data_IF_866455881865
#
_entry.id   IF_866455881865
#
_cell.length_a   1.000
_cell.length_b   1.000
_cell.length_c   1.000
_cell.angle_alpha   90.00
_cell.angle_beta   90.00
_cell.angle_gamma   90.00
#
_symmetry.space_group_name_H-M   'P 1'
#
loop_
_entity.id
_entity.type
_entity.pdbx_description
1 polymer ?
#
# COMPACT_ATOMS: atom_id res chain seq x y z
N UNK A 1 10.37 22.00 -18.50
CA UNK A 1 10.93 21.41 -17.71
C UNK A 1 11.34 19.81 -17.87
N UNK A 2 12.50 19.03 -18.40
CA UNK A 2 12.35 17.78 -19.39
C UNK A 2 12.14 16.91 -18.12
N UNK A 3 10.92 15.98 -18.43
CA UNK A 3 10.33 14.65 -17.75
C UNK A 3 11.63 13.45 -18.23
N UNK A 4 12.66 13.50 -17.08
CA UNK A 4 13.51 12.65 -16.85
C UNK A 4 13.25 11.00 -17.30
N UNK A 5 13.21 9.82 -18.39
CA UNK A 5 12.62 9.22 -17.84
C UNK A 5 14.09 8.42 -18.06
N UNK A 6 14.27 7.20 -17.19
CA UNK A 6 15.29 6.50 -16.99
C UNK A 6 14.93 5.12 -17.71
N UNK A 7 15.78 4.35 -18.80
CA UNK A 7 15.55 3.35 -19.18
C UNK A 7 16.50 2.19 -18.37
N UNK A 8 16.50 1.44 -17.84
CA UNK A 8 17.15 0.20 -17.09
C UNK A 8 16.88 -0.92 -18.32
N UNK A 9 17.84 -2.02 -18.15
CA UNK A 9 17.96 -2.92 -18.75
C UNK A 9 18.25 -4.07 -18.18
N UNK A 10 18.06 -5.33 -17.16
CA UNK A 10 18.70 -5.78 -15.99
C UNK A 10 19.01 -5.06 -15.23
N UNK A 11 18.46 -4.16 -14.34
CA UNK A 11 18.51 -3.31 -13.53
C UNK A 11 20.01 -2.12 -14.08
N UNK A 12 20.34 -2.54 -15.15
CA UNK A 12 21.43 -1.64 -15.18
C UNK A 12 21.26 -0.16 -16.39
N UNK A 13 21.27 1.06 -15.61
CA UNK A 13 21.21 2.22 -16.70
C UNK A 13 21.72 1.86 -18.07
N UNK A 14 20.83 2.11 -19.30
CA UNK A 14 21.08 1.11 -20.10
C UNK A 14 21.01 2.99 -20.90
N UNK A 15 19.84 4.09 -20.80
CA UNK A 15 20.07 5.35 -21.52
C UNK A 15 18.79 5.76 -21.09
N UNK A 16 18.76 7.43 -20.50
CA UNK A 16 18.31 8.72 -20.06
C UNK A 16 17.90 9.74 -21.01
N UNK A 17 16.33 9.45 -20.87
CA UNK A 17 15.81 10.42 -22.00
C UNK A 17 15.10 11.56 -21.35
N UNK A 18 15.09 12.88 -22.16
CA UNK A 18 14.45 14.11 -21.79
C UNK A 18 12.83 14.00 -21.96
N UNK A 19 12.41 13.16 -22.78
CA UNK A 19 11.05 12.81 -23.37
C UNK A 19 10.28 11.17 -23.61
N UNK A 20 9.04 10.79 -23.57
CA UNK A 20 8.72 10.05 -24.17
C UNK A 20 9.40 9.50 -25.56
N UNK A 21 9.32 10.84 -26.59
CA UNK A 21 9.57 10.60 -27.63
C UNK A 21 10.97 9.80 -28.22
N UNK A 22 11.73 11.08 -26.71
CA UNK A 22 13.43 10.19 -27.15
C UNK A 22 13.54 9.41 -26.46
N UNK A 23 12.93 8.77 -25.62
CA UNK A 23 12.92 7.15 -25.22
C UNK A 23 12.09 5.99 -26.11
N UNK A 24 11.08 6.76 -26.65
CA UNK A 24 10.52 5.55 -27.54
C UNK A 24 11.30 5.27 -28.99
N UNK A 25 12.60 6.38 -29.02
CA UNK A 25 13.00 6.18 -30.67
C UNK A 25 14.57 5.81 -30.33
N UNK A 26 14.89 5.62 -28.99
CA UNK A 26 16.01 4.96 -28.84
C UNK A 26 15.88 3.79 -28.29
N UNK A 27 14.39 3.31 -27.57
CA UNK A 27 14.17 1.85 -27.28
C UNK A 27 13.61 1.14 -28.91
N UNK A 28 13.10 1.82 -29.75
CA UNK A 28 12.74 1.29 -31.07
C UNK A 28 14.06 0.80 -32.13
N UNK A 29 15.18 1.67 -31.96
CA UNK A 29 16.47 1.22 -32.43
C UNK A 29 16.86 0.44 -31.55
N UNK A 30 17.70 0.33 -30.51
CA UNK A 30 18.15 -0.69 -29.34
C UNK A 30 17.26 -2.10 -29.59
N UNK A 31 15.77 -2.14 -29.60
CA UNK A 31 14.67 -3.37 -30.06
C UNK A 31 14.66 -3.60 -31.50
N UNK A 32 15.16 -3.23 -32.38
CA UNK A 32 15.00 -3.19 -33.70
C UNK A 32 13.32 -3.19 -34.12
N UNK A 33 12.60 -2.32 -33.48
CA UNK A 33 10.81 -2.46 -33.69
C UNK A 33 10.42 -1.37 -34.02
N UNK A 34 9.28 -1.15 -34.38
CA UNK A 34 9.14 0.02 -34.79
C UNK A 34 8.52 0.99 -33.36
N UNK A 35 8.78 2.02 -33.49
CA UNK A 35 8.40 3.08 -32.29
C UNK A 35 7.23 3.40 -32.17
N UNK A 36 6.28 3.16 -32.48
CA UNK A 36 4.57 2.71 -32.05
C UNK A 36 4.30 1.91 -31.21
N UNK A 37 5.38 1.38 -31.25
CA UNK A 37 5.14 -0.21 -30.15
C UNK A 37 5.78 -0.04 -28.83
N UNK A 38 6.84 0.91 -28.96
CA UNK A 38 7.33 1.13 -27.70
C UNK A 38 6.64 2.47 -26.31
N UNK A 39 5.75 3.31 -26.93
CA UNK A 39 5.16 4.11 -26.37
C UNK A 39 4.09 3.35 -25.29
N UNK A 40 3.52 2.40 -25.30
CA UNK A 40 2.42 1.70 -24.15
C UNK A 40 3.69 1.37 -23.24
N UNK A 41 4.48 0.10 -23.30
CA UNK A 41 5.81 -0.23 -22.32
C UNK A 41 6.46 0.87 -22.02
N UNK A 42 6.57 2.23 -22.07
CA UNK A 42 7.31 3.56 -21.99
C UNK A 42 6.00 3.92 -20.81
N UNK A 43 5.33 4.22 -21.55
CA UNK A 43 4.11 5.10 -20.71
C UNK A 43 3.74 4.12 -19.55
N UNK A 44 3.46 2.93 -19.48
CA UNK A 44 2.97 2.28 -18.09
C UNK A 44 3.81 1.90 -17.77
N UNK A 45 5.46 1.87 -17.91
CA UNK A 45 6.50 1.34 -17.26
C UNK A 45 6.93 2.94 -16.17
N UNK A 46 7.05 3.51 -16.91
CA UNK A 46 7.17 4.98 -15.42
C UNK A 46 5.95 5.26 -14.67
N UNK A 47 4.80 5.13 -15.33
CA UNK A 47 3.72 5.30 -14.93
C UNK A 47 3.29 4.44 -13.83
N UNK A 48 3.64 3.30 -14.07
CA UNK A 48 3.00 2.45 -12.69
C UNK A 48 3.86 1.47 -12.61
N UNK A 49 5.52 1.38 -12.59
CA UNK A 49 6.41 0.17 -12.65
C UNK A 49 5.91 -0.81 -12.94
N UNK A 50 5.74 -1.06 -14.12
CA UNK A 50 5.10 -2.01 -15.83
C UNK A 50 6.37 -2.52 -16.11
N UNK A 51 6.93 -3.88 -15.66
CA UNK A 51 8.29 -3.92 -16.37
C UNK A 51 8.14 -4.60 -17.86
N UNK A 52 8.96 -4.39 -18.95
CA UNK A 52 8.52 -4.69 -20.50
C UNK A 52 9.75 -6.01 -20.54
N UNK A 53 9.54 -6.68 -21.09
CA UNK A 53 10.42 -8.20 -20.84
C UNK A 53 10.15 -8.12 -23.00
N UNK A 54 11.60 -8.67 -22.98
CA UNK A 54 11.96 -8.89 -25.06
C UNK A 54 12.97 -10.00 -24.41
N UNK A 55 12.57 -11.00 -25.19
CA UNK A 55 13.24 -12.13 -24.85
C UNK A 55 13.73 -12.46 -23.72
N UNK A 56 15.59 -12.43 -23.38
CA UNK A 56 15.77 -12.98 -21.69
C UNK A 56 15.79 -11.55 -21.29
N UNK A 57 15.57 -10.55 -21.67
CA UNK A 57 16.07 -9.03 -20.99
C UNK A 57 14.78 -8.42 -20.89
N UNK A 58 14.65 -7.44 -19.52
CA UNK A 58 13.87 -6.55 -18.74
C UNK A 58 14.08 -5.71 -19.20
N UNK A 59 13.24 -4.81 -19.36
CA UNK A 59 13.56 -3.47 -19.14
C UNK A 59 12.33 -2.43 -18.27
N UNK A 60 13.18 -1.47 -17.59
CA UNK A 60 12.56 -0.81 -16.53
C UNK A 60 11.96 0.57 -16.70
N UNK A 61 11.09 1.16 -16.84
CA UNK A 61 11.30 2.73 -16.85
C UNK A 61 11.20 3.65 -15.91
N UNK A 62 11.67 4.22 -15.47
CA UNK A 62 12.09 5.43 -14.42
C UNK A 62 11.16 6.56 -14.57
N UNK A 63 10.93 7.54 -14.25
CA UNK A 63 10.76 8.58 -14.26
C UNK A 63 10.37 8.99 -12.71
N UNK A 64 10.85 10.88 -12.16
CA UNK A 64 10.77 11.00 -10.59
C UNK A 64 9.25 11.26 -10.54
N UNK A 65 8.76 10.95 -9.14
CA UNK A 65 7.54 10.57 -8.15
C UNK A 65 6.48 11.52 -9.17
N UNK A 66 6.74 12.81 -9.08
CA UNK A 66 6.03 13.91 -9.04
C UNK A 66 5.50 13.80 -10.90
N UNK A 67 6.50 13.54 -11.61
CA UNK A 67 5.66 13.76 -13.35
C UNK A 67 5.27 12.02 -13.43
N UNK A 68 5.85 10.60 -12.85
CA UNK A 68 4.88 9.61 -12.76
C UNK A 68 3.33 9.82 -12.37
N UNK A 69 3.49 10.37 -11.19
CA UNK A 69 1.90 10.71 -10.55
C UNK A 69 0.79 11.39 -11.29
N UNK A 70 1.96 12.61 -11.50
CA UNK A 70 1.02 13.27 -12.64
C UNK A 70 -0.16 13.13 -13.76
N UNK A 71 1.22 11.93 -14.32
CA UNK A 71 0.79 11.60 -15.91
C UNK A 71 -0.32 10.52 -15.47
N UNK A 72 -0.06 9.88 -14.36
CA UNK A 72 -1.08 8.99 -14.03
C UNK A 72 -3.21 9.35 -13.81
N UNK A 73 -2.92 10.85 -13.64
CA UNK A 73 -3.93 11.25 -12.95
C UNK A 73 -4.71 11.64 -14.49
N UNK A 74 -3.49 11.91 -15.42
CA UNK A 74 -3.99 12.55 -17.06
C UNK A 74 -4.92 11.27 -17.32
N UNK A 75 -3.99 10.12 -17.51
CA UNK A 75 -4.62 9.29 -17.56
C UNK A 75 -5.63 8.39 -17.40
N UNK A 76 -5.91 8.59 -16.14
CA UNK A 76 -6.90 8.23 -15.65
C UNK A 76 -8.10 9.33 -15.87
N UNK A 77 -8.45 10.41 -16.12
CA UNK A 77 -9.22 11.28 -15.79
C UNK A 77 -9.60 11.16 -17.28
N UNK A 78 -8.87 11.02 -18.38
CA UNK A 78 -9.22 11.03 -19.69
C UNK A 78 -9.95 9.47 -20.19
N UNK A 79 -9.69 8.44 -19.50
CA UNK A 79 -10.16 7.14 -19.63
C UNK A 79 -9.40 6.52 -21.12
N UNK A 80 -7.90 7.12 -20.29
CA UNK A 80 -7.04 6.59 -21.66
C UNK A 80 -6.44 4.91 -21.63
N UNK A 81 -6.43 4.11 -22.64
CA UNK A 81 -6.03 3.12 -22.59
C UNK A 81 -5.07 2.35 -21.65
N UNK A 82 -4.23 2.96 -21.56
CA UNK A 82 -3.58 2.77 -20.12
C UNK A 82 -3.36 3.76 -19.05
N UNK A 83 -4.61 3.90 -19.06
CA UNK A 83 -5.08 4.45 -17.42
C UNK A 83 -4.71 2.98 -16.54
N UNK A 84 -5.11 2.69 -15.03
CA UNK A 84 -4.93 1.71 -14.61
C UNK A 84 -6.37 1.24 -14.83
N UNK A 85 -6.25 -0.27 -14.45
CA UNK A 85 -8.03 -0.94 -14.56
C UNK A 85 -8.32 -1.39 -12.89
N UNK A 86 -9.54 -1.32 -12.76
CA UNK A 86 -10.25 -1.92 -11.90
C UNK A 86 -11.13 -2.79 -12.02
N UNK A 87 -11.27 -3.73 -10.51
CA UNK A 87 -11.57 -4.93 -10.75
C UNK A 87 -12.24 -5.31 -9.64
N UNK A 88 -13.28 -5.87 -9.67
CA UNK A 88 -14.02 -6.74 -8.74
C UNK A 88 -13.44 -8.30 -8.83
N UNK A 89 -13.64 -8.12 -7.22
CA UNK A 89 -12.70 -10.05 -7.16
C UNK A 89 -13.87 -10.11 -6.00
N UNK A 90 -14.00 -11.78 -6.05
CA UNK A 90 -14.88 -12.01 -4.65
C UNK A 90 -13.62 -12.78 -3.76
N UNK A 91 -14.00 -12.40 -2.55
CA UNK A 91 -13.09 -12.96 -1.19
C UNK A 91 -14.04 -13.90 -0.42
N UNK A 92 -13.47 -14.86 -0.28
CA UNK A 92 -14.26 -15.84 1.09
C UNK A 92 -13.22 -15.74 2.48
N UNK A 93 -14.30 -15.55 3.31
CA UNK A 93 -13.98 -15.29 4.56
C UNK A 93 -13.76 -16.65 5.02
N UNK A 94 -14.44 -17.54 4.65
CA UNK A 94 -14.10 -18.70 5.09
C UNK A 94 -13.00 -19.82 4.91
N UNK A 95 -11.88 -19.01 3.43
CA UNK A 95 -10.86 -19.76 2.96
C UNK A 95 -9.44 -18.63 3.56
N UNK A 96 -9.71 -17.44 3.81
CA UNK A 96 -8.94 -16.57 4.09
C UNK A 96 -9.55 -15.41 4.73
N UNK A 97 -9.11 -14.91 5.78
CA UNK A 97 -9.70 -13.79 6.86
C UNK A 97 -8.71 -12.96 6.75
N UNK A 98 -9.14 -11.87 5.48
CA UNK A 98 -9.03 -10.77 5.14
C UNK A 98 -8.94 -9.64 6.18
N UNK A 99 -9.63 -9.48 7.44
CA UNK A 99 -9.81 -8.43 8.26
C UNK A 99 -8.63 -8.75 9.28
N UNK A 100 -8.37 -9.87 9.91
CA UNK A 100 -7.51 -10.00 10.73
C UNK A 100 -5.98 -10.00 9.62
N UNK A 101 -5.95 -10.14 8.65
CA UNK A 101 -4.35 -10.00 7.85
C UNK A 101 -4.72 -8.57 7.54
N UNK A 102 -5.49 -7.86 7.02
CA UNK A 102 -5.29 -6.33 7.18
C UNK A 102 -4.97 -5.46 8.66
N UNK A 103 -5.59 -6.13 9.18
CA UNK A 103 -5.09 -4.96 10.95
C UNK A 103 -3.40 -5.23 10.84
N UNK A 104 -3.01 -6.62 10.30
CA UNK A 104 -1.70 -6.81 10.59
C UNK A 104 -0.51 -6.47 9.73
N UNK A 105 -1.09 -6.47 8.52
CA UNK A 105 0.07 -6.12 7.39
C UNK A 105 -0.73 -5.64 6.01
N UNK A 106 -0.10 -4.47 5.94
CA UNK A 106 -0.39 -3.32 4.57
C UNK A 106 -0.35 -3.99 3.19
N UNK A 107 0.55 -5.41 3.16
CA UNK A 107 0.25 -5.53 2.03
C UNK A 107 0.28 -6.86 2.06
N UNK A 108 -0.40 -8.27 0.88
CA UNK A 108 -0.61 -9.36 1.18
C UNK A 108 -0.76 -9.85 -0.36
N UNK A 109 0.09 -11.41 -0.39
CA UNK A 109 0.29 -11.92 -1.39
C UNK A 109 -1.40 -12.60 -1.53
N UNK A 110 -1.77 -12.26 -3.00
CA UNK A 110 -3.24 -13.11 -3.37
C UNK A 110 -2.62 -13.94 -4.47
N UNK A 111 -4.39 -15.03 -4.51
CA UNK A 111 -4.17 -15.80 -5.69
C UNK A 111 -4.19 -15.05 -7.33
N UNK A 112 -3.34 -15.03 -7.66
CA UNK A 112 -3.36 -14.17 -8.98
C UNK A 112 -4.24 -15.09 -10.37
N UNK A 113 -5.53 -14.53 -10.30
CA UNK A 113 -7.01 -14.86 -10.85
C UNK A 113 -7.12 -14.77 -12.41
N UNK A 114 -6.80 -13.26 -12.50
CA UNK A 114 -6.67 -12.63 -13.64
C UNK A 114 -4.67 -11.96 -14.29
N UNK A 115 -4.77 -11.58 -15.06
CA UNK A 115 -3.36 -10.66 -15.34
C UNK A 115 -3.53 -9.75 -14.77
N UNK A 116 -3.63 -9.30 -13.80
CA UNK A 116 -3.07 -8.36 -13.10
C UNK A 116 -1.98 -7.65 -13.04
N UNK A 117 -1.94 -5.98 -13.21
CA UNK A 117 -0.86 -5.24 -13.58
C UNK A 117 -0.58 -4.62 -12.63
N UNK A 118 0.83 -4.06 -12.48
CA UNK A 118 0.94 -2.95 -11.08
C UNK A 118 0.22 -1.48 -11.35
N UNK A 119 -0.39 -1.29 -10.75
CA UNK A 119 -1.19 0.39 -10.54
C UNK A 119 -2.63 -0.37 -10.62
N UNK A 120 -3.16 -1.64 -11.26
CA UNK A 120 -4.54 -2.29 -10.95
C UNK A 120 -5.35 -1.75 -9.88
N UNK A 121 -6.48 -1.33 -9.83
CA UNK A 121 -7.11 -1.50 -8.43
C UNK A 121 -8.30 -2.64 -8.58
N UNK A 122 -8.31 -3.27 -7.28
CA UNK A 122 -8.94 -4.50 -6.73
C UNK A 122 -10.08 -3.41 -5.76
N UNK A 123 -11.44 -3.99 -5.93
CA UNK A 123 -12.54 -4.01 -4.90
C UNK A 123 -12.74 -5.44 -4.51
N UNK A 124 -12.48 -5.50 -3.55
CA UNK A 124 -13.09 -7.00 -3.12
C UNK A 124 -14.17 -7.08 -2.05
N UNK A 125 -15.14 -7.81 -2.91
CA UNK A 125 -16.67 -8.58 -2.68
C UNK A 125 -16.44 -9.54 -1.65
N UNK A 126 -16.83 -9.38 -0.05
CA UNK A 126 -16.08 -10.10 1.10
C UNK A 126 -17.50 -11.31 0.90
N UNK A 127 -17.71 -12.05 0.69
CA UNK A 127 -18.81 -13.02 -0.08
C UNK A 127 -18.83 -13.79 2.04
N UNK A 128 -19.87 -15.44 2.13
CA UNK A 128 -20.06 -15.83 3.01
C UNK A 128 -21.25 -14.99 3.73
N UNK A 129 -20.95 -14.49 4.64
CA UNK A 129 -21.97 -14.06 5.57
C UNK A 129 -21.83 -12.49 5.55
N UNK A 130 -20.84 -11.34 5.11
CA UNK A 130 -20.69 -10.13 4.82
C UNK A 130 -21.44 -9.92 3.44
N UNK A 131 -21.25 -10.54 2.21
CA UNK A 131 -21.88 -10.66 1.09
C UNK A 131 -21.80 -8.88 1.09
N UNK A 132 -20.50 -7.95 0.79
CA UNK A 132 -20.49 -6.35 0.17
C UNK A 132 -18.90 -6.30 -0.25
N UNK A 133 -18.95 -5.11 -0.94
CA UNK A 133 -17.46 -4.74 -1.18
C UNK A 133 -17.34 -4.39 0.31
N UNK A 134 -15.68 -4.76 0.94
CA UNK A 134 -15.20 -4.32 1.82
C UNK A 134 -14.29 -3.73 1.87
N UNK A 135 -13.44 -3.71 0.85
CA UNK A 135 -11.87 -3.47 0.33
C UNK A 135 -11.86 -3.12 -0.61
N UNK A 136 -10.18 -1.74 -0.59
CA UNK A 136 -10.08 -1.38 -2.19
C UNK A 136 -8.38 -1.46 -1.78
N UNK A 137 -7.74 -2.43 -2.79
CA UNK A 137 -6.65 -2.36 -2.92
C UNK A 137 -5.42 -2.08 -4.29
N UNK A 138 -4.48 -1.85 -4.22
CA UNK A 138 -3.37 -1.24 -5.24
C UNK A 138 -3.05 -2.49 -5.90
N UNK A 139 -2.86 -3.48 -7.00
CA UNK A 139 -1.39 -4.22 -6.94
C UNK A 139 -0.37 -3.35 -7.31
N UNK A 140 0.91 -4.09 -6.48
CA UNK A 140 2.07 -3.41 -6.44
C UNK A 140 2.99 -4.39 -7.21
N UNK A 141 2.68 -5.44 -7.09
CA UNK A 141 3.19 -6.59 -7.96
C UNK A 141 2.47 -7.48 -8.77
N UNK A 142 2.42 -7.86 -10.05
CA UNK A 142 1.03 -8.38 -10.97
C UNK A 142 1.37 -9.84 -10.93
N UNK A 143 2.63 -9.98 -11.41
CA UNK A 143 3.14 -11.52 -10.68
C UNK A 143 4.81 -11.79 -9.88
N UNK A 144 3.87 -12.01 -8.79
CA UNK A 144 5.56 -12.43 -7.54
C UNK A 144 5.86 -13.58 -7.94
N UNK A 145 7.57 -13.90 -7.93
CA UNK A 145 8.18 -14.82 -7.75
C UNK A 145 7.51 -15.79 -6.98
N UNK A 146 7.62 -17.30 -6.99
CA UNK A 146 7.05 -17.96 -5.91
C UNK A 146 8.17 -19.02 -4.87
N UNK A 147 9.37 -17.90 -5.05
CA UNK A 147 10.43 -18.28 -3.95
C UNK A 147 10.36 -17.09 -3.01
N UNK A 148 9.45 -16.01 -3.29
CA UNK A 148 9.60 -14.93 -2.45
C UNK A 148 8.06 -14.52 -1.67
N UNK A 149 7.06 -15.31 -1.95
CA UNK A 149 5.65 -15.65 -1.49
C UNK A 149 5.58 -16.03 -0.07
N UNK A 150 4.87 -15.32 0.80
CA UNK A 150 4.27 -15.07 2.18
C UNK A 150 3.44 -15.65 2.13
N UNK A 151 3.61 -17.32 2.65
CA UNK A 151 2.30 -17.90 2.61
C UNK A 151 1.98 -17.34 3.92
N UNK A 152 1.27 -16.45 4.39
CA UNK A 152 0.37 -16.24 5.47
C UNK A 152 -0.25 -17.11 6.56
N UNK A 153 0.23 -18.22 6.80
CA UNK A 153 -0.42 -19.59 7.20
C UNK A 153 -1.08 -19.57 8.26
N UNK A 154 -1.23 -18.30 8.86
CA UNK A 154 -2.45 -18.15 9.96
C UNK A 154 -3.64 -17.77 9.68
N UNK A 155 -3.55 -16.94 7.97
CA UNK A 155 -5.27 -16.45 7.86
C UNK A 155 -5.57 -17.19 7.00
N UNK A 156 -5.12 -18.62 6.76
CA UNK A 156 -5.67 -19.50 6.11
C UNK A 156 -6.82 -20.32 6.98
N UNK A 157 -8.02 -20.34 7.18
CA UNK A 157 -9.11 -21.05 7.64
C UNK A 157 -9.18 -22.20 6.82
N UNK A 158 -9.16 -22.00 5.30
CA UNK A 158 -9.24 -23.37 4.63
C UNK A 158 -7.78 -24.63 4.63
N UNK A 159 -7.48 -25.21 5.15
CA UNK A 159 -6.19 -25.72 5.27
C UNK A 159 -5.84 -26.63 3.71
N UNK A 160 -6.96 -27.43 3.40
CA UNK A 160 -6.81 -27.67 1.58
C UNK A 160 -6.75 -26.95 0.37
N UNK A 161 -7.47 -25.45 0.80
CA UNK A 161 -6.86 -24.36 -0.07
C UNK A 161 -5.54 -23.87 0.26
N UNK A 162 -4.98 -23.87 1.47
CA UNK A 162 -3.41 -23.44 1.49
C UNK A 162 -2.18 -24.81 1.34
N UNK A 163 -2.81 -26.14 0.72
CA UNK A 163 -1.94 -26.59 0.18
C UNK A 163 -1.88 -26.02 -1.42
N UNK A 164 -3.15 -26.55 -1.82
CA UNK A 164 -3.48 -25.73 -3.28
C UNK A 164 -2.72 -24.58 -3.66
N UNK A 165 -2.38 -23.70 -3.02
CA UNK A 165 -2.41 -22.31 -3.14
C UNK A 165 -0.58 -22.52 -3.33
N UNK A 166 0.19 -23.38 -2.74
CA UNK A 166 1.74 -23.70 -3.17
C UNK A 166 2.26 -23.86 -4.72
N UNK A 167 0.49 -24.22 -5.26
CA UNK A 167 0.89 -24.33 -7.16
C UNK A 167 0.45 -23.17 -7.55
N UNK A 168 -0.18 -22.52 -6.94
CA UNK A 168 -0.54 -21.09 -7.62
C UNK A 168 0.04 -19.66 -7.86
N UNK A 169 -0.71 -19.04 -8.94
CA UNK A 169 0.14 -17.96 -9.50
C UNK A 169 -0.27 -17.10 -8.08
N UNK A 170 0.59 -15.41 -7.97
CA UNK A 170 0.49 -15.21 -7.14
C UNK A 170 0.45 -13.24 -7.75
N UNK A 171 0.19 -12.37 -7.12
CA UNK A 171 0.27 -11.29 -6.90
C UNK A 171 -0.02 -10.15 -5.87
N UNK A 172 0.95 -9.72 -5.47
CA UNK A 172 1.04 -8.86 -3.99
C UNK A 172 0.14 -7.20 -4.55
N UNK A 173 -0.82 -7.12 -3.73
CA UNK A 173 -1.48 -5.74 -3.71
C UNK A 173 -1.35 -5.60 -2.23
N UNK A 174 -1.20 -3.93 -1.72
CA UNK A 174 -1.59 -2.97 -1.07
C UNK A 174 -2.71 -2.76 -0.23
N UNK A 175 -2.88 -2.35 0.96
CA UNK A 175 -4.60 -1.88 1.39
C UNK A 175 -4.33 -0.67 1.33
N UNK A 176 -5.86 -0.11 0.64
CA UNK A 176 -6.26 1.23 0.09
C UNK A 176 -6.66 2.00 1.04
N UNK A 177 -7.92 1.23 1.43
CA UNK A 177 -9.25 1.99 1.71
C UNK A 177 -10.42 0.60 2.17
N UNK A 178 -10.91 0.97 3.23
CA UNK A 178 -11.89 0.11 3.64
C UNK A 178 -13.46 0.57 3.90
N UNK A 179 -14.64 0.13 3.68
CA UNK A 179 -15.68 0.64 4.02
C UNK A 179 -16.95 -0.03 4.38
N UNK A 180 -17.57 -0.10 5.53
CA UNK A 180 -18.48 -0.63 6.02
C UNK A 180 -20.10 -0.07 5.74
N UNK A 181 -20.22 -0.47 4.44
CA UNK A 181 -21.67 -0.52 4.37
C UNK A 181 -22.53 -1.19 3.52
N UNK A 182 -24.41 -0.81 3.81
CA UNK A 182 -24.93 -2.16 3.17
C UNK A 182 -25.01 -1.72 1.43
N UNK A 183 -24.82 -0.40 1.20
CA UNK A 183 -25.07 0.24 -0.08
C UNK A 183 -24.12 -0.59 -1.35
N UNK A 184 -23.50 -1.30 -0.19
CA UNK A 184 -22.28 -2.37 -1.42
C UNK A 184 -22.71 -3.68 -1.37
N UNK A 185 -23.81 -3.96 -0.81
CA UNK A 185 -24.55 -5.37 -1.05
C UNK A 185 -24.97 -5.51 -2.49
N UNK A 186 -24.88 -7.58 -2.72
CA UNK A 186 -25.13 -7.83 -4.04
C UNK A 186 -26.11 -7.20 -4.92
N UNK A 187 -27.38 -6.88 -3.76
CA UNK A 187 -28.18 -6.85 -4.51
C UNK A 187 -28.43 -5.08 -4.97
N UNK A 188 -27.98 -4.11 -4.13
CA UNK A 188 -27.34 -2.63 -5.03
C UNK A 188 -26.44 -2.71 -5.93
N UNK A 189 -25.51 -3.36 -6.03
CA UNK A 189 -24.58 -3.82 -7.18
C UNK A 189 -25.09 -4.47 -8.40
N UNK A 190 -25.97 -5.19 -8.29
CA UNK A 190 -27.19 -5.41 -9.25
C UNK A 190 -28.00 -4.52 -9.78
N UNK A 191 -28.69 -3.63 -9.14
CA UNK A 191 -29.44 -2.24 -9.28
C UNK A 191 -28.50 -1.06 -10.33
N UNK A 192 -27.30 -1.36 -10.08
CA UNK A 192 -26.13 -0.65 -10.63
C UNK A 192 -25.03 -1.46 -11.86
N UNK A 193 -26.08 -2.17 -12.12
CA UNK A 193 -25.59 -2.85 -13.76
C UNK A 193 -24.60 -4.68 -13.59
N UNK A 194 -24.58 -5.09 -12.08
CA UNK A 194 -24.21 -5.81 -12.11
C UNK A 194 -24.74 -7.39 -12.83
N UNK A 195 -24.16 -7.87 -13.58
CA UNK A 195 -25.20 -8.71 -14.50
C UNK A 195 -24.97 -10.26 -13.83
N UNK A 196 -25.24 -11.02 -13.66
CA UNK A 196 -24.44 -12.49 -13.15
C UNK A 196 -24.33 -12.51 -11.50
N UNK A 197 -23.69 -13.74 -11.08
CA UNK A 197 -23.01 -13.98 -10.02
C UNK A 197 -21.69 -13.66 -9.99
N UNK A 198 -21.02 -13.15 -9.14
CA UNK A 198 -19.23 -13.08 -8.24
C UNK A 198 -18.60 -13.69 -8.11
N UNK A 199 -18.66 -14.81 -9.24
CA UNK A 199 -17.91 -16.30 -8.99
C UNK A 199 -16.45 -16.19 -9.53
N UNK A 200 -15.64 -15.26 -9.98
CA UNK A 200 -14.21 -14.66 -10.79
C UNK A 200 -14.56 -13.01 -10.84
N UNK A 201 -13.06 -13.23 -10.95
CA UNK A 201 -12.35 -11.65 -10.88
C UNK A 201 -13.42 -11.04 -12.56
N UNK A 202 -13.70 -10.00 -12.24
CA UNK A 202 -14.34 -9.09 -13.32
C UNK A 202 -13.93 -7.43 -13.46
N UNK A 203 -13.65 -7.02 -14.97
CA UNK A 203 -13.44 -5.98 -15.17
C UNK A 203 -14.50 -4.71 -14.91
N UNK A 204 -14.14 -4.03 -13.97
CA UNK A 204 -15.52 -2.48 -13.66
C UNK A 204 -15.35 -2.09 -14.87
N UNK A 205 -16.36 -1.46 -15.37
CA UNK A 205 -16.74 0.06 -16.54
C UNK A 205 -17.78 0.31 -15.81
N UNK A 206 -18.01 1.67 -16.73
CA UNK A 206 -19.08 1.87 -16.34
C UNK A 206 -19.50 2.59 -15.14
N UNK A 207 -21.09 2.62 -15.30
CA UNK A 207 -22.21 2.94 -14.26
C UNK A 207 -21.68 2.31 -12.57
N UNK A 208 -21.39 0.77 -12.73
CA UNK A 208 -20.75 -0.24 -12.21
C UNK A 208 -19.87 0.19 -11.36
N UNK A 209 -18.89 0.36 -11.98
CA UNK A 209 -17.59 1.35 -11.86
C UNK A 209 -17.52 2.19 -10.67
N UNK A 210 -18.27 3.63 -11.22
CA UNK A 210 -18.28 4.73 -10.68
C UNK A 210 -19.17 4.82 -9.57
N UNK A 211 -19.78 3.49 -9.16
CA UNK A 211 -21.21 3.79 -8.15
C UNK A 211 -20.09 2.64 -6.67
N UNK A 212 -19.86 1.71 -7.16
CA UNK A 212 -18.52 1.27 -6.23
C UNK A 212 -17.41 2.42 -5.78
N UNK A 213 -17.00 2.81 -6.51
CA UNK A 213 -15.63 4.06 -6.39
C UNK A 213 -16.03 5.09 -5.37
N UNK A 214 -17.16 5.06 -5.60
CA UNK A 214 -17.82 6.54 -4.83
C UNK A 214 -17.83 6.27 -3.48
N UNK A 215 -17.94 5.42 -2.52
CA UNK A 215 -18.06 4.95 -1.70
C UNK A 215 -16.26 4.90 -1.20
N UNK A 216 -15.19 4.95 -1.79
CA UNK A 216 -14.31 4.91 -0.93
C UNK A 216 -13.82 6.45 -1.37
N UNK A 217 -13.17 6.92 -0.08
CA UNK A 217 -12.47 8.07 0.07
C UNK A 217 -10.93 8.00 -0.16
N UNK A 218 -10.31 7.29 -0.19
CA UNK A 218 -8.85 7.47 0.25
C UNK A 218 -8.43 6.51 -1.29
N UNK A 219 -7.78 7.70 -2.41
CA UNK A 219 -7.11 7.52 -3.35
C UNK A 219 -5.44 7.94 -3.59
N UNK A 220 -4.58 6.71 -3.85
CA UNK A 220 -3.47 6.84 -3.41
C UNK A 220 -2.95 7.44 -4.85
N UNK A 221 -3.64 8.23 -5.69
CA UNK A 221 -3.71 9.35 -6.68
C UNK A 221 -3.73 11.30 -6.48
N UNK A 222 -4.97 11.19 -5.32
CA UNK A 222 -4.79 12.45 -4.58
C UNK A 222 -4.05 13.01 -3.91
N UNK A 223 -2.93 12.69 -2.93
CA UNK A 223 -1.76 13.08 -1.74
C UNK A 223 -1.11 13.55 -2.18
N UNK A 224 -0.77 14.10 -3.93
CA UNK A 224 0.23 14.60 -4.49
C UNK A 224 0.19 15.97 -5.13
N UNK A 225 -0.94 17.27 -4.10
CA UNK A 225 -1.23 18.30 -4.38
C UNK A 225 -0.89 19.43 -2.96
N UNK A 226 0.16 19.62 -3.11
CA UNK A 226 0.50 21.10 -2.30
C UNK A 226 0.39 22.17 -3.26
N UNK A 227 -0.71 22.73 -2.36
CA UNK A 227 -1.41 24.71 -2.84
C UNK A 227 -2.83 24.19 -2.63
N UNK A 228 -4.27 24.65 -2.10
CA UNK A 228 -3.85 26.10 -1.44
C UNK A 228 -3.78 26.55 0.13
N UNK A 229 -4.01 27.32 0.08
CA UNK A 229 -4.30 27.49 1.87
C UNK A 229 -5.82 28.11 1.69
N UNK A 230 -6.85 27.63 2.41
CA UNK A 230 -8.08 28.66 2.05
C UNK A 230 -8.19 29.41 3.30
N UNK A 231 -8.42 30.13 3.26
CA UNK A 231 -8.44 32.58 4.27
C UNK A 231 -9.83 31.91 5.15
N UNK A 232 -10.66 30.20 5.06
CA UNK A 232 -11.32 30.52 5.99
C UNK A 232 -11.20 29.89 7.63
N UNK A 233 -11.80 30.19 8.39
CA UNK A 233 -11.69 29.95 9.83
C UNK A 233 -13.10 28.78 10.16
N UNK A 234 -13.56 27.73 9.53
CA UNK A 234 -13.90 26.52 8.92
C UNK A 234 -13.08 25.65 10.47
N UNK A 235 -14.08 25.27 11.37
CA UNK A 235 -13.29 23.88 11.98
C UNK A 235 -14.23 23.05 12.34
N UNK A 236 -14.04 21.56 12.33
CA UNK A 236 -14.90 20.87 12.71
C UNK A 236 -14.84 19.45 11.40
N UNK A 237 -14.39 19.79 10.45
CA UNK A 237 -14.54 18.63 9.25
C UNK A 237 -13.32 17.82 9.50
N UNK A 238 -13.44 16.51 9.34
CA UNK A 238 -12.35 15.38 9.36
C UNK A 238 -11.47 15.42 8.58
N UNK A 239 -10.32 16.01 8.35
CA UNK A 239 -9.15 16.03 7.82
C UNK A 239 -8.30 14.97 8.19
N UNK A 240 -8.15 13.85 7.22
CA UNK A 240 -7.28 12.79 7.22
C UNK A 240 -6.07 12.88 6.76
N UNK A 241 -4.96 13.19 7.54
CA UNK A 241 -3.50 13.33 6.39
C UNK A 241 -2.89 11.90 6.48
N UNK A 242 -2.73 11.19 5.46
CA UNK A 242 -1.63 10.37 4.80
C UNK A 242 -0.11 10.53 5.73
N UNK A 243 0.91 9.10 6.34
CA UNK A 243 2.09 9.48 6.75
C UNK A 243 2.37 8.56 6.05
N UNK A 244 3.96 8.59 5.43
CA UNK A 244 4.49 7.50 5.15
C UNK A 244 5.01 6.44 6.18
N UNK A 245 4.23 5.07 5.89
CA UNK A 245 4.17 3.88 6.57
C UNK A 245 5.37 3.62 6.88
N UNK A 246 6.45 2.77 7.50
CA UNK A 246 7.29 1.73 7.33
C UNK A 246 6.90 0.21 6.90
N UNK A 247 6.83 -0.40 6.38
CA UNK A 247 6.86 -1.75 6.80
C UNK A 247 7.50 -2.39 8.10
N UNK A 248 6.17 -3.07 9.31
CA UNK A 248 6.82 -3.12 10.70
C UNK A 248 6.58 -4.43 10.92
N UNK A 249 7.78 -5.57 11.26
CA UNK A 249 8.09 -6.85 11.18
C UNK A 249 7.26 -7.47 12.00
N UNK A 250 6.26 -8.10 12.26
CA UNK A 250 5.17 -8.22 13.44
C UNK A 250 6.12 -9.41 14.28
N UNK A 251 6.93 -9.94 13.95
CA UNK A 251 8.03 -11.14 15.07
C UNK A 251 8.83 -10.05 15.54
N UNK A 252 9.25 -9.03 14.84
CA UNK A 252 10.09 -7.75 15.62
C UNK A 252 9.54 -7.21 16.98
N UNK A 253 7.88 -6.97 16.94
CA UNK A 253 7.13 -6.23 17.47
C UNK A 253 6.93 -7.28 18.73
N UNK A 254 6.53 -8.38 18.07
CA UNK A 254 6.45 -9.81 19.40
C UNK A 254 7.59 -9.82 20.23
N UNK A 255 8.72 -10.13 19.67
CA UNK A 255 10.33 -9.93 20.96
C UNK A 255 10.67 -9.01 20.74
N UNK A 256 10.23 -7.65 20.78
CA UNK A 256 10.26 -6.44 21.47
C UNK A 256 9.47 -6.38 22.85
N UNK A 257 7.72 -6.49 22.48
CA UNK A 257 7.49 -6.83 23.79
C UNK A 257 7.58 -8.09 24.72
N UNK A 258 7.96 -9.04 24.25
CA UNK A 258 8.32 -10.20 25.16
C UNK A 258 9.84 -9.80 26.13
N UNK A 259 10.58 -9.21 25.57
CA UNK A 259 11.54 -8.04 26.34
C UNK A 259 11.55 -7.54 27.37
N UNK A 260 10.79 -5.97 26.42
CA UNK A 260 10.62 -5.27 27.52
C UNK A 260 9.11 -4.84 28.14
N UNK A 261 7.90 -6.11 27.65
CA UNK A 261 6.83 -5.83 28.16
C UNK A 261 6.11 -4.85 27.14
N UNK A 262 4.89 -4.45 27.88
CA UNK A 262 3.57 -3.65 27.91
C UNK A 262 3.67 -2.06 28.26
N UNK A 263 4.50 -1.91 29.12
CA UNK A 263 4.94 -0.31 29.90
C UNK A 263 5.55 0.29 29.06
N UNK A 264 4.81 1.57 28.50
CA UNK A 264 5.87 2.52 28.01
C UNK A 264 7.05 2.91 29.05
N UNK A 265 8.19 3.01 27.92
CA UNK A 265 9.38 3.55 28.34
C UNK A 265 9.60 4.71 28.74
N UNK A 266 9.18 5.78 27.95
CA UNK A 266 8.79 7.05 28.01
C UNK A 266 8.04 7.66 29.29
N UNK A 267 6.58 7.45 29.43
CA UNK A 267 5.86 7.69 30.55
C UNK A 267 5.91 6.85 31.75
N UNK A 268 5.94 6.01 31.40
CA UNK A 268 5.64 4.83 32.74
C UNK A 268 4.17 4.10 32.33
N UNK A 269 3.54 5.10 31.53
CA UNK A 269 1.86 4.47 31.28
C UNK A 269 1.80 2.36 31.16
N UNK A 270 1.00 2.11 31.45
CA UNK A 270 0.71 0.72 31.51
C UNK A 270 -1.04 0.55 30.94
N UNK A 271 -1.53 0.30 30.37
CA UNK A 271 -2.69 0.18 29.40
C UNK A 271 -3.62 -0.86 30.55
N UNK A 272 -3.06 -1.54 31.01
CA UNK A 272 -4.05 -2.82 31.32
C UNK A 272 -4.06 -2.12 32.85
N UNK A 273 -3.31 -1.77 33.33
CA UNK A 273 -3.58 -1.25 34.87
C UNK A 273 -4.13 -0.28 34.90
N UNK A 274 -4.50 0.70 34.16
CA UNK A 274 -5.07 2.11 33.99
C UNK A 274 -6.22 2.06 33.53
N UNK A 275 -6.89 0.86 32.33
CA UNK A 275 -8.09 1.14 31.59
C UNK A 275 -8.96 -0.49 31.99
N UNK A 276 -7.98 -1.34 32.76
CA UNK A 276 -8.56 -2.82 32.92
C UNK A 276 -7.89 -3.67 31.09
N UNK A 277 -8.87 -4.56 31.57
CA UNK A 277 -8.84 -5.43 30.47
C UNK A 277 -8.57 -5.17 28.91
N UNK A 278 -9.58 -4.03 28.53
CA UNK A 278 -9.81 -3.58 27.46
C UNK A 278 -8.13 -3.10 26.91
N UNK A 279 -7.44 -2.68 27.53
CA UNK A 279 -5.82 -2.16 27.82
C UNK A 279 -5.21 -3.49 27.63
N UNK A 280 -5.14 -4.46 27.48
CA UNK A 280 -4.57 -5.83 27.38
C UNK A 280 -3.23 -5.67 26.38
N UNK A 281 -2.15 -6.06 26.33
CA UNK A 281 -1.49 -5.90 24.83
C UNK A 281 -0.90 -4.51 24.28
N UNK A 282 -2.27 -3.85 24.81
CA UNK A 282 -2.08 -1.78 24.15
C UNK A 282 -0.79 -1.12 23.95
N UNK A 283 0.07 -1.51 23.13
CA UNK A 283 1.31 -0.35 23.59
C UNK A 283 1.88 -0.49 21.86
N UNK A 284 2.53 0.70 21.37
CA UNK A 284 2.84 0.84 20.21
C UNK A 284 4.54 0.47 20.15
N UNK A 285 5.07 0.38 19.43
CA UNK A 285 6.45 -0.22 18.98
C UNK A 285 7.29 1.25 18.08
N UNK A 286 7.95 1.76 18.54
CA UNK A 286 8.93 3.23 18.18
C UNK A 286 10.36 2.39 17.51
N UNK A 287 10.53 2.66 16.25
CA UNK A 287 11.89 2.42 15.66
C UNK A 287 12.85 3.71 16.12
N UNK A 288 14.11 3.19 17.00
CA UNK A 288 15.45 4.48 17.55
C UNK A 288 15.93 4.79 16.48
N UNK A 289 16.28 3.89 15.31
CA UNK A 289 16.91 4.30 14.24
C UNK A 289 15.75 4.76 13.45
N UNK A 290 15.74 6.19 12.46
CA UNK A 290 14.20 6.20 11.82
C UNK A 290 14.69 5.44 10.16
N UNK A 291 13.54 4.65 9.98
CA UNK A 291 13.57 3.52 8.29
C UNK A 291 14.65 4.40 7.39
N UNK A 292 14.10 6.07 7.31
CA UNK A 292 14.49 6.41 6.20
C UNK A 292 15.83 7.00 5.98
N UNK A 293 16.60 6.74 7.46
CA UNK A 293 18.45 6.30 6.79
C UNK A 293 18.42 5.21 6.82
N UNK A 294 18.03 3.99 6.35
CA UNK A 294 18.07 2.72 6.08
C UNK A 294 18.10 2.20 4.57
N UNK A 295 19.09 2.87 3.54
CA UNK A 295 18.59 2.64 2.16
C UNK A 295 18.74 1.29 1.65
N UNK A 296 18.39 0.53 2.49
CA UNK A 296 18.66 -1.02 2.36
C UNK A 296 17.96 -1.91 3.13
N UNK A 297 17.45 -3.01 2.62
CA UNK A 297 16.70 -4.32 3.59
C UNK A 297 17.14 -4.82 4.53
N UNK A 298 17.02 -4.13 5.97
CA UNK A 298 17.88 -4.53 6.84
C UNK A 298 16.80 -5.47 7.94
N UNK A 299 17.57 -6.19 8.68
CA UNK A 299 16.90 -7.21 9.69
C UNK A 299 17.10 -6.49 10.91
N UNK A 300 15.52 -5.84 11.55
CA UNK A 300 15.49 -5.26 12.45
C UNK A 300 16.24 -6.12 13.54
N UNK A 301 16.61 -5.69 14.92
CA UNK A 301 17.10 -6.21 16.09
C UNK A 301 15.89 -5.74 17.02
N UNK A 302 15.42 -6.41 17.34
CA UNK A 302 14.14 -6.46 18.25
C UNK A 302 14.30 -5.51 19.41
N UNK A 303 15.28 -5.91 20.08
CA UNK A 303 16.18 -5.33 21.76
C UNK A 303 16.88 -3.91 21.12
N UNK A 304 17.30 -3.90 20.39
CA UNK A 304 18.19 -2.78 19.96
C UNK A 304 17.41 -1.87 19.30
N UNK A 305 16.72 -2.34 17.71
CA UNK A 305 16.69 -1.05 17.42
C UNK A 305 14.86 -0.28 17.89
N UNK A 306 14.02 -1.31 18.15
CA UNK A 306 12.58 -0.93 18.88
C UNK A 306 12.51 -0.70 20.26
N UNK A 307 11.98 -0.27 20.87
CA UNK A 307 11.14 0.49 22.20
C UNK A 307 9.85 0.78 21.98
N UNK A 308 9.03 -0.21 23.02
CA UNK A 308 7.11 -0.02 23.74
C UNK A 308 7.10 1.23 24.14
N UNK A 309 6.53 2.37 23.39
CA UNK A 309 5.88 3.80 24.07
C UNK A 309 4.12 3.60 24.10
N UNK A 310 3.67 4.27 24.56
CA UNK A 310 2.14 4.63 24.33
C UNK A 310 2.31 5.40 22.82
N UNK A 311 0.43 5.24 23.08
CA UNK A 311 0.48 6.05 21.25
C UNK A 311 0.84 7.68 21.44
N UNK A 312 0.98 8.38 22.91
CA UNK A 312 0.98 10.05 22.80
C UNK A 312 2.70 10.11 22.22
N UNK A 313 3.03 9.36 23.37
CA UNK A 313 4.68 9.58 23.42
C UNK A 313 5.32 9.20 22.01
N UNK A 314 4.93 8.05 21.44
CA UNK A 314 5.01 7.45 19.97
C UNK A 314 4.97 8.76 19.18
N UNK A 315 3.73 9.46 18.94
CA UNK A 315 3.65 10.74 18.14
C UNK A 315 4.66 11.90 18.79
N UNK A 316 4.77 11.98 19.61
CA UNK A 316 5.90 13.03 20.12
C UNK A 316 7.04 12.52 19.94
N UNK A 317 7.57 11.65 19.97
CA UNK A 317 8.79 11.31 19.07
C UNK A 317 9.22 11.22 17.36
N UNK A 318 7.83 11.40 16.88
CA UNK A 318 7.93 11.62 15.02
C UNK A 318 7.20 13.50 15.47
N UNK A 319 7.59 13.88 16.12
CA UNK A 319 7.86 15.44 16.05
C UNK A 319 9.41 15.86 15.64
N UNK A 320 9.40 16.78 14.68
CA UNK A 320 10.83 17.75 14.87
C UNK A 320 10.30 19.23 15.42
N UNK A 321 11.74 19.39 16.12
CA UNK A 321 11.91 20.48 16.33
C UNK A 321 13.32 21.19 16.33
N UNK A 322 13.65 22.19 15.82
CA UNK A 322 14.91 22.61 15.04
C UNK A 322 15.34 21.80 13.94
N UNK A 323 14.29 21.21 13.06
CA UNK A 323 14.70 19.97 12.24
C UNK A 323 14.70 18.66 12.56
N UNK A 324 14.94 18.52 14.19
CA UNK A 324 15.66 16.66 14.55
C UNK A 324 14.50 16.37 15.32
N UNK A 325 14.13 15.16 15.34
CA UNK A 325 13.65 14.36 16.00
C UNK A 325 13.62 14.38 17.61
N UNK A 326 13.29 13.86 18.57
CA UNK A 326 13.43 14.09 19.81
C UNK A 326 13.69 12.38 20.12
N UNK A 327 14.79 12.19 21.02
CA UNK A 327 15.43 10.81 21.84
C UNK A 327 14.08 10.91 22.36
N UNK A 328 14.23 9.55 22.82
CA UNK A 328 13.54 9.06 24.15
C UNK A 328 13.77 9.53 25.67
N UNK A 329 15.21 10.04 25.33
CA UNK A 329 15.66 10.72 26.68
C UNK A 329 15.37 11.45 26.91
N UNK A 330 15.62 12.41 25.82
CA UNK A 330 14.89 13.98 25.61
C UNK A 330 13.86 14.09 26.07
N UNK A 331 12.86 13.00 25.39
CA UNK A 331 11.10 13.19 26.09
C UNK A 331 11.17 12.73 27.08
N UNK A 332 12.07 12.34 28.24
CA UNK A 332 11.62 11.91 29.47
C UNK A 332 11.83 12.42 29.55
N UNK A 333 13.23 13.61 29.53
CA UNK A 333 14.02 14.29 30.14
C UNK A 333 12.77 15.64 30.58
N UNK A 334 11.73 16.07 29.53
CA UNK A 334 11.10 16.88 29.43
C UNK A 334 9.51 16.20 30.10
N UNK A 335 9.09 15.35 30.74
CA UNK A 335 7.52 14.93 31.42
C UNK A 335 8.40 14.90 32.71
N UNK A 336 9.69 14.28 32.94
CA UNK A 336 10.12 14.59 34.56
C UNK A 336 10.39 15.85 35.27
N UNK A 337 10.86 16.90 34.30
CA UNK A 337 10.98 18.38 34.42
C UNK A 337 9.43 19.26 34.42
N UNK A 338 8.52 18.29 34.21
CA UNK A 338 7.29 19.20 34.17
C UNK A 338 6.53 18.36 35.45
N UNK A 339 6.85 17.53 35.94
CA UNK A 339 6.60 17.07 37.34
C UNK A 339 6.80 17.51 38.51
N UNK A 340 7.04 18.89 38.59
CA UNK A 340 8.17 19.36 39.64
C UNK A 340 7.67 21.05 39.20
N UNK A 341 6.55 21.09 38.72
CA UNK A 341 5.39 22.45 39.12
C UNK A 341 3.93 22.34 39.81
#
# INVERSE_FOLDING_TARGET
MASTITILKNDQVLFEATSIQEAARFLAEHLSTAISKCFDPIERGYVYNIPYTKGKDEYRFVAPNHIASKRRYELEERGHHNARRIWLVPANPREFDLESAFSLYETLEWKRSFNYENGDILYLYVSGNVRRVRYKVEVIEGTVRPDTVEYNKMFWLDKDKLKDSKQWEWTRFRFVDEVETTELSLEKLRNHGLRGNIQGSMKLTGELGHYIMSFFEKDLTKEYYPEEVHETLEEGNLKTIAVNVYERNPIARKQCMEHYGVQCQVCELDFEKTYGEVGKDFIHVHHLKPLHEIQHCYIVDPVHDLIPVCPNCHAMLHRKENGEYLTIEQLKARILNTSLC
#
